data_IF_741956388463
#
_entry.id   IF_741956388463
#
_cell.length_a   1.000
_cell.length_b   1.000
_cell.length_c   1.000
_cell.angle_alpha   90.00
_cell.angle_beta   90.00
_cell.angle_gamma   90.00
#
_symmetry.space_group_name_H-M   'P 1'
#
loop_
_entity.id
_entity.type
_entity.pdbx_description
1 polymer ?
#
# COMPACT_ATOMS: atom_id res chain seq x y z
N UNK A 1 -2.30 -22.48 -7.95
CA UNK A 1 -2.65 -21.18 -7.54
C UNK A 1 -2.30 -21.18 -6.51
N UNK A 2 -1.56 -20.05 -6.01
CA UNK A 2 -0.31 -20.01 -4.36
C UNK A 2 -1.66 -19.79 -3.21
N UNK A 3 -1.49 -20.99 -2.16
CA UNK A 3 -2.63 -20.97 -0.73
C UNK A 3 -2.63 -20.01 -0.12
N UNK A 4 -1.33 -19.32 -0.35
CA UNK A 4 -0.30 -19.09 1.12
C UNK A 4 0.24 -18.12 0.60
N UNK A 5 -0.02 -16.55 1.11
CA UNK A 5 0.93 -14.72 1.02
C UNK A 5 0.88 -14.73 2.06
N UNK A 6 1.41 -15.33 3.07
CA UNK A 6 1.99 -14.87 4.45
C UNK A 6 3.37 -14.33 3.82
N UNK A 7 3.37 -13.16 5.01
CA UNK A 7 4.92 -12.11 4.98
C UNK A 7 5.05 -12.57 6.37
N UNK A 8 6.33 -12.97 6.39
CA UNK A 8 7.03 -13.15 7.35
C UNK A 8 7.83 -11.86 8.06
N UNK A 9 7.57 -11.06 9.11
CA UNK A 9 8.01 -10.22 9.35
C UNK A 9 9.14 -10.13 10.49
N UNK A 10 10.24 -10.03 10.12
CA UNK A 10 11.20 -9.92 11.45
C UNK A 10 11.70 -8.84 12.13
N UNK A 11 11.18 -8.23 13.19
CA UNK A 11 11.03 -7.37 14.08
C UNK A 11 12.19 -7.16 14.99
N UNK A 12 13.06 -8.03 15.53
CA UNK A 12 13.23 -8.52 16.75
C UNK A 12 14.78 -8.32 16.23
N UNK A 13 15.04 -7.11 17.47
CA UNK A 13 16.87 -6.87 17.40
C UNK A 13 18.23 -8.29 16.72
N UNK A 14 17.98 -9.17 17.79
CA UNK A 14 18.83 -10.49 18.12
C UNK A 14 18.29 -11.56 17.34
N UNK A 15 17.40 -11.48 16.25
CA UNK A 15 17.07 -12.16 15.62
C UNK A 15 17.94 -12.83 14.61
N UNK A 16 17.63 -13.94 14.15
CA UNK A 16 18.91 -15.12 13.31
C UNK A 16 17.89 -16.32 12.84
N UNK A 17 17.94 -16.05 11.40
CA UNK A 17 16.77 -16.77 10.46
C UNK A 17 17.80 -17.57 9.56
N UNK A 18 17.36 -18.65 9.60
CA UNK A 18 18.29 -19.66 9.31
C UNK A 18 17.06 -20.92 8.56
N UNK A 19 17.69 -22.13 7.63
CA UNK A 19 16.84 -23.06 7.32
C UNK A 19 17.01 -24.06 8.04
N UNK A 20 16.19 -25.04 8.23
CA UNK A 20 16.11 -26.22 8.87
C UNK A 20 15.59 -27.23 7.90
N UNK A 21 15.78 -28.19 7.28
CA UNK A 21 15.21 -28.94 6.17
C UNK A 21 14.57 -28.05 5.02
N UNK A 22 13.04 -28.21 4.71
CA UNK A 22 11.83 -27.09 4.33
C UNK A 22 11.55 -26.45 5.13
N UNK A 23 11.96 -26.10 6.68
CA UNK A 23 11.14 -24.74 7.11
C UNK A 23 12.64 -23.83 7.33
N UNK A 24 11.82 -22.54 7.37
CA UNK A 24 12.27 -21.53 7.87
C UNK A 24 12.31 -21.64 9.53
N UNK A 25 13.41 -21.04 10.25
CA UNK A 25 13.33 -21.30 12.07
C UNK A 25 14.01 -20.02 11.72
N UNK A 26 13.06 -18.75 13.18
CA UNK A 26 13.58 -17.96 13.69
C UNK A 26 14.16 -18.08 14.92
N UNK A 27 15.10 -18.02 15.35
CA UNK A 27 15.78 -17.23 16.74
C UNK A 27 16.25 -16.34 17.38
N UNK A 28 16.04 -16.27 18.30
CA UNK A 28 16.23 -14.86 19.25
C UNK A 28 17.03 -15.08 20.63
N UNK A 29 17.86 -14.94 20.97
CA UNK A 29 19.09 -15.42 22.17
C UNK A 29 18.87 -16.66 21.89
N UNK A 30 19.42 -16.90 20.48
CA UNK A 30 19.55 -18.69 20.71
C UNK A 30 18.31 -19.33 21.02
N UNK A 31 17.59 -19.00 21.08
CA UNK A 31 16.22 -19.61 21.31
C UNK A 31 15.20 -19.72 20.07
N UNK A 32 14.67 -21.06 19.68
CA UNK A 32 13.72 -20.87 18.66
C UNK A 32 12.18 -20.97 18.68
N UNK A 33 12.14 -19.39 17.74
CA UNK A 33 10.94 -18.38 18.76
C UNK A 33 9.94 -19.36 17.38
N UNK A 34 10.12 -19.25 16.13
CA UNK A 34 9.08 -19.81 15.38
C UNK A 34 9.87 -20.71 14.16
N UNK A 35 8.73 -21.29 13.77
CA UNK A 35 9.58 -22.05 12.69
C UNK A 35 7.77 -22.45 12.03
N UNK A 36 8.37 -22.16 10.10
CA UNK A 36 7.30 -22.31 9.45
C UNK A 36 7.66 -22.90 7.98
N UNK A 37 6.84 -24.11 7.32
CA UNK A 37 7.10 -24.21 6.46
C UNK A 37 7.29 -23.38 4.86
N UNK A 38 8.34 -23.79 3.96
CA UNK A 38 8.88 -22.92 2.93
C UNK A 38 7.53 -22.24 1.87
N UNK A 39 6.60 -23.45 1.77
CA UNK A 39 5.06 -22.74 0.92
C UNK A 39 4.11 -22.08 1.42
N UNK A 40 4.37 -21.89 3.05
CA UNK A 40 3.71 -21.04 3.70
C UNK A 40 3.93 -19.61 3.68
N UNK A 41 5.15 -19.31 3.22
CA UNK A 41 5.58 -17.98 3.17
C UNK A 41 6.17 -17.42 1.94
N UNK A 42 5.48 -16.49 1.77
CA UNK A 42 5.29 -15.79 0.50
C UNK A 42 7.19 -14.65 0.37
N UNK A 43 7.03 -13.80 1.57
CA UNK A 43 8.20 -12.86 2.00
C UNK A 43 8.71 -12.97 3.13
N UNK A 44 10.06 -12.48 3.28
CA UNK A 44 10.71 -12.31 4.51
C UNK A 44 10.67 -10.81 4.60
N UNK A 45 10.44 -9.75 5.37
CA UNK A 45 10.15 -8.67 5.33
C UNK A 45 11.55 -8.30 6.78
N UNK A 46 12.58 -7.98 7.13
CA UNK A 46 13.35 -7.53 7.93
C UNK A 46 13.42 -5.93 8.45
N UNK A 47 12.95 -6.03 9.72
CA UNK A 47 12.98 -4.40 9.74
C UNK A 47 14.53 -3.92 10.61
N UNK A 48 15.74 -3.30 10.48
CA UNK A 48 16.60 -2.95 10.63
C UNK A 48 17.83 -4.24 9.88
N UNK A 49 18.87 -4.31 10.72
CA UNK A 49 19.62 -5.51 10.21
C UNK A 49 19.62 -6.77 10.98
N UNK A 50 19.12 -7.60 10.02
CA UNK A 50 18.67 -9.03 10.85
C UNK A 50 19.84 -10.07 10.22
N UNK A 51 19.98 -11.11 11.13
CA UNK A 51 21.05 -11.66 10.49
C UNK A 51 20.12 -12.92 9.79
N UNK A 52 20.46 -13.09 8.38
CA UNK A 52 20.05 -14.38 7.73
C UNK A 52 21.42 -14.96 7.43
N UNK A 53 21.12 -16.79 7.42
CA UNK A 53 21.83 -17.50 6.49
C UNK A 53 22.28 -17.42 5.18
N UNK A 54 23.25 -17.61 4.47
CA UNK A 54 23.35 -17.78 3.05
C UNK A 54 22.81 -19.14 2.50
N UNK A 55 22.78 -20.50 3.39
CA UNK A 55 21.88 -21.25 3.05
C UNK A 55 20.34 -21.18 2.75
N UNK A 56 19.75 -20.12 4.03
CA UNK A 56 18.31 -19.53 3.86
C UNK A 56 18.26 -18.73 2.66
N UNK A 57 18.78 -18.09 2.22
CA UNK A 57 18.72 -17.10 1.12
C UNK A 57 18.70 -17.71 -0.16
N UNK A 58 19.82 -18.79 -0.50
CA UNK A 58 19.77 -19.77 -1.58
C UNK A 58 18.17 -20.38 -1.68
N UNK A 59 17.74 -21.21 0.14
CA UNK A 59 16.78 -21.68 -0.44
C UNK A 59 15.41 -20.73 -0.61
N UNK A 60 15.69 -19.43 -0.15
CA UNK A 60 14.71 -18.89 -0.84
C UNK A 60 14.03 -18.33 -1.99
N UNK A 61 15.25 -18.23 -2.71
CA UNK A 61 15.78 -17.96 -4.30
C UNK A 61 15.43 -19.12 -5.52
N UNK A 62 15.49 -19.83 -4.59
CA UNK A 62 15.11 -21.16 -5.23
C UNK A 62 13.38 -21.70 -5.29
N UNK A 63 12.57 -21.02 -4.41
CA UNK A 63 11.60 -21.19 -3.86
C UNK A 63 10.66 -20.37 -4.04
N UNK A 64 11.17 -18.76 -4.86
CA UNK A 64 10.20 -17.31 -5.36
C UNK A 64 9.97 -16.93 -3.73
N UNK A 65 10.33 -17.27 -2.51
CA UNK A 65 10.50 -16.12 -1.35
C UNK A 65 11.65 -15.11 -1.56
N UNK A 66 10.70 -13.78 -1.77
CA UNK A 66 11.01 -12.61 -1.56
C UNK A 66 11.87 -12.30 -0.10
N UNK A 67 13.07 -11.74 0.36
CA UNK A 67 14.05 -10.94 0.93
C UNK A 67 13.75 -9.91 0.72
N UNK A 68 13.28 -8.91 1.70
CA UNK A 68 13.69 -7.67 2.00
C UNK A 68 14.21 -6.97 3.26
N UNK A 69 15.04 -6.00 3.22
CA UNK A 69 15.54 -5.41 4.58
C UNK A 69 14.93 -3.63 4.24
N UNK A 70 14.15 -3.49 5.42
CA UNK A 70 13.69 -1.86 5.81
C UNK A 70 14.55 -1.79 6.83
N UNK A 71 14.37 -0.22 6.44
CA UNK A 71 14.94 0.46 8.30
C UNK A 71 13.92 0.31 8.65
N UNK A 72 13.81 0.48 10.11
CA UNK A 72 12.66 0.74 11.68
C UNK A 72 11.48 0.98 11.05
N UNK A 73 12.04 2.69 10.02
CA UNK A 73 10.58 3.25 9.61
C UNK A 73 10.48 2.84 8.24
N UNK A 74 10.66 2.02 7.95
CA UNK A 74 10.02 1.15 6.65
C UNK A 74 10.84 1.61 5.64
N UNK A 75 11.86 2.46 5.63
CA UNK A 75 12.65 2.85 4.42
C UNK A 75 13.30 1.50 3.73
N UNK A 76 13.44 1.80 2.62
CA UNK A 76 14.01 0.40 1.55
C UNK A 76 15.82 0.10 2.10
N UNK A 77 16.18 -0.77 2.16
CA UNK A 77 17.19 -0.86 2.61
C UNK A 77 17.87 -1.32 1.57
N UNK A 78 17.54 -3.22 1.43
CA UNK A 78 18.01 -3.98 0.42
C UNK A 78 17.47 -5.01 0.10
N UNK A 79 17.26 -6.02 -0.93
CA UNK A 79 16.96 -6.63 -1.63
C UNK A 79 17.79 -8.18 -1.51
N UNK A 80 17.80 -9.71 -1.47
CA UNK A 80 18.11 -10.59 -1.36
C UNK A 80 17.37 -11.23 -3.10
N UNK A 81 17.70 -11.01 -4.09
CA UNK A 81 16.98 -12.01 -5.03
C UNK A 81 17.79 -13.18 -5.99
N UNK A 82 17.34 -14.21 -6.08
CA UNK A 82 17.84 -15.31 -6.85
C UNK A 82 18.15 -14.83 -8.08
N UNK A 83 18.43 -16.13 -9.46
CA UNK A 83 18.46 -15.85 -10.70
C UNK A 83 17.50 -15.29 -10.91
N UNK A 84 17.53 -14.66 -12.30
CA UNK A 84 15.71 -13.74 -12.60
C UNK A 84 15.46 -14.90 -13.51
N UNK A 85 14.23 -15.20 -13.08
CA UNK A 85 13.71 -16.39 -13.69
C UNK A 85 12.13 -15.32 -14.14
N UNK A 86 11.78 -15.28 -15.35
CA UNK A 86 10.96 -15.19 -15.89
C UNK A 86 11.01 -14.58 -17.10
N UNK A 87 10.07 -14.34 -18.47
CA UNK A 87 9.90 -13.78 -19.31
C UNK A 87 10.22 -13.08 -20.35
N UNK A 88 11.74 -12.91 -20.37
CA UNK A 88 12.23 -11.87 -20.99
C UNK A 88 11.26 -10.73 -22.36
N UNK A 89 10.80 -11.72 -22.63
CA UNK A 89 10.22 -11.03 -23.80
C UNK A 89 8.94 -10.19 -23.12
N UNK A 90 8.19 -10.34 -22.12
CA UNK A 90 6.96 -9.76 -21.25
C UNK A 90 8.35 -8.65 -20.65
N UNK A 91 9.44 -8.32 -20.41
CA UNK A 91 10.33 -7.66 -20.19
C UNK A 91 10.43 -5.84 -21.13
N UNK A 92 10.84 -6.80 -22.28
CA UNK A 92 11.07 -6.04 -23.89
C UNK A 92 9.63 -5.50 -24.29
N UNK A 93 8.80 -6.39 -24.00
CA UNK A 93 7.16 -5.04 -24.66
C UNK A 93 7.01 -4.53 -23.31
N UNK A 94 7.23 -4.59 -21.84
CA UNK A 94 6.80 -3.60 -20.55
C UNK A 94 7.81 -2.57 -21.26
N UNK A 95 9.01 -2.44 -21.46
CA UNK A 95 9.83 -1.49 -22.02
C UNK A 95 9.57 -0.56 -22.73
N UNK A 96 9.07 -1.75 -24.13
CA UNK A 96 8.94 -0.81 -25.87
C UNK A 96 7.45 0.26 -25.31
N UNK A 97 6.40 -0.87 -24.01
CA UNK A 97 5.45 0.07 -23.76
C UNK A 97 5.63 1.49 -22.97
N UNK A 98 6.45 1.40 -22.33
CA UNK A 98 6.86 2.65 -21.32
C UNK A 98 7.63 3.64 -22.06
N UNK A 99 8.66 3.68 -23.12
CA UNK A 99 9.19 4.19 -23.77
C UNK A 99 8.54 4.71 -25.00
N UNK A 100 7.04 4.42 -24.91
CA UNK A 100 5.74 4.76 -26.18
C UNK A 100 4.81 5.87 -25.22
N UNK A 101 4.76 7.39 -25.17
CA UNK A 101 4.39 7.66 -24.36
C UNK A 101 2.25 7.63 -24.39
N UNK A 102 1.65 7.20 -25.49
CA UNK A 102 0.72 7.18 -25.77
C UNK A 102 0.42 5.54 -25.02
N UNK A 103 1.11 4.53 -25.19
CA UNK A 103 0.77 3.37 -24.31
C UNK A 103 1.20 3.62 -22.34
N UNK A 104 1.88 4.39 -22.64
CA UNK A 104 1.98 4.66 -21.49
C UNK A 104 0.98 5.23 -20.30
N UNK A 105 0.18 6.11 -21.25
CA UNK A 105 -0.89 6.97 -20.69
C UNK A 105 -1.84 6.15 -20.94
N UNK A 106 -2.10 4.98 -21.72
CA UNK A 106 -3.55 4.30 -21.81
C UNK A 106 -3.23 3.32 -21.10
N UNK A 107 -1.76 2.76 -20.61
CA UNK A 107 -1.89 1.86 -19.04
C UNK A 107 -2.21 3.04 -17.85
N UNK A 108 -1.74 4.16 -17.85
CA UNK A 108 -1.94 5.01 -16.79
C UNK A 108 -3.25 5.46 -16.02
N UNK A 109 -3.73 5.74 -17.08
CA UNK A 109 -5.23 6.12 -16.85
C UNK A 109 -6.49 5.74 -15.90
N UNK A 110 -6.27 4.08 -16.31
CA UNK A 110 -7.31 2.91 -15.35
C UNK A 110 -6.56 3.16 -14.07
N UNK A 111 -5.35 3.16 -13.76
CA UNK A 111 -4.55 3.00 -12.75
C UNK A 111 -5.06 4.56 -11.75
N UNK A 112 -4.89 5.64 -12.43
CA UNK A 112 -5.63 6.71 -11.76
C UNK A 112 -6.68 6.85 -11.37
N UNK A 113 -7.60 6.72 -12.57
CA UNK A 113 -8.91 6.11 -12.09
C UNK A 113 -9.55 5.12 -11.42
N UNK A 114 -9.11 4.55 -11.15
CA UNK A 114 -9.45 3.65 -9.69
C UNK A 114 -8.58 4.18 -8.73
N UNK A 115 -7.36 4.96 -8.45
CA UNK A 115 -7.56 5.69 -7.59
C UNK A 115 -8.13 6.72 -6.94
N UNK A 116 -8.74 7.70 -7.80
CA UNK A 116 -9.66 8.11 -7.30
C UNK A 116 -10.89 8.19 -7.15
N UNK A 117 -11.36 6.91 -7.55
CA UNK A 117 -12.27 6.47 -7.35
C UNK A 117 -12.47 5.52 -5.80
N UNK A 118 -11.24 4.91 -5.65
CA UNK A 118 -11.51 4.42 -4.42
C UNK A 118 -11.30 4.89 -3.31
N UNK A 119 -10.07 6.53 -3.45
CA UNK A 119 -10.54 7.66 -2.46
C UNK A 119 -11.94 7.80 -2.27
N UNK A 120 -12.73 8.56 -3.20
CA UNK A 120 -13.83 8.96 -3.19
C UNK A 120 -14.63 7.78 -2.71
N UNK A 121 -14.24 6.70 -2.67
CA UNK A 121 -15.34 5.13 -1.77
C UNK A 121 -14.98 5.68 -0.74
N UNK A 122 -14.10 5.82 -0.44
CA UNK A 122 -13.32 5.78 1.28
C UNK A 122 -14.30 7.26 1.91
N UNK A 123 -14.35 8.13 1.18
CA UNK A 123 -14.69 9.36 1.73
C UNK A 123 -16.28 8.84 1.62
N UNK A 124 -17.22 8.85 0.25
CA UNK A 124 -18.57 8.40 0.59
C UNK A 124 -18.59 6.89 1.79
N UNK A 125 -18.19 6.09 2.15
CA UNK A 125 -18.24 5.49 3.21
C UNK A 125 -18.21 5.59 4.62
N UNK A 126 -17.17 6.84 5.04
CA UNK A 126 -16.80 7.54 5.76
C UNK A 126 -18.19 7.72 6.16
N UNK A 127 -18.90 8.91 5.31
CA UNK A 127 -20.40 9.71 5.27
C UNK A 127 -21.91 8.88 5.81
N UNK A 128 -21.38 7.44 4.65
CA UNK A 128 -22.70 6.67 4.97
C UNK A 128 -22.72 5.89 6.85
N UNK A 129 -21.61 5.95 7.03
CA UNK A 129 -21.46 5.11 8.28
C UNK A 129 -21.69 6.44 9.49
N UNK A 130 -21.34 7.56 9.35
CA UNK A 130 -21.99 8.84 9.90
C UNK A 130 -22.60 9.81 9.46
N UNK A 131 -23.88 9.71 9.17
CA UNK A 131 -24.85 10.61 8.70
C UNK A 131 -25.04 11.37 9.52
N UNK A 132 -24.88 12.96 8.88
CA UNK A 132 -25.40 14.32 9.77
C UNK A 132 -26.46 13.88 10.66
N UNK A 133 -26.63 14.71 11.86
CA UNK A 133 -27.35 14.76 12.96
C UNK A 133 -29.25 15.24 11.71
N UNK A 134 -29.83 14.22 12.23
CA UNK A 134 -30.98 14.94 11.17
C UNK A 134 -31.60 16.38 12.17
N UNK A 135 -31.71 17.64 11.45
CA UNK A 135 -32.28 18.36 11.98
C UNK A 135 -33.29 18.34 12.78
N UNK A 136 -33.11 18.50 14.05
CA UNK A 136 -34.31 18.53 15.32
C UNK A 136 -33.92 17.89 16.37
N UNK A 137 -32.66 17.00 16.56
CA UNK A 137 -32.59 16.48 17.80
C UNK A 137 -31.68 18.29 19.09
N UNK A 138 -32.34 18.39 19.93
CA UNK A 138 -31.66 19.20 20.79
C UNK A 138 -30.11 18.52 21.10
N UNK A 139 -28.79 19.36 20.70
CA UNK A 139 -27.80 18.86 21.14
C UNK A 139 -26.82 19.96 22.08
N UNK A 140 -26.39 18.99 22.73
CA UNK A 140 -25.86 19.78 24.37
C UNK A 140 -24.90 20.78 23.80
N UNK A 141 -25.08 22.17 23.90
CA UNK A 141 -24.12 23.22 23.84
C UNK A 141 -22.39 22.62 23.76
N UNK A 142 -21.54 23.15 22.79
CA UNK A 142 -20.09 22.76 22.09
C UNK A 142 -19.62 21.93 21.11
N UNK A 143 -20.54 20.82 20.90
CA UNK A 143 -20.01 19.96 20.38
C UNK A 143 -20.34 20.30 18.64
N UNK A 144 -20.84 21.25 17.84
CA UNK A 144 -21.84 20.87 17.02
C UNK A 144 -20.91 21.61 15.69
N UNK A 145 -19.95 22.65 16.17
CA UNK A 145 -19.88 23.77 14.63
C UNK A 145 -18.46 23.41 14.07
N UNK A 146 -17.76 22.51 14.72
CA UNK A 146 -16.73 21.42 14.19
C UNK A 146 -17.02 20.17 13.27
N UNK A 147 -18.30 19.11 13.44
CA UNK A 147 -18.93 18.48 12.97
C UNK A 147 -19.57 18.44 12.07
N UNK A 148 -20.75 19.35 11.67
CA UNK A 148 -20.95 19.72 10.46
C UNK A 148 -19.98 20.15 9.85
N UNK A 149 -19.54 21.22 9.57
CA UNK A 149 -18.68 21.99 8.27
C UNK A 149 -17.83 20.50 7.82
N UNK A 150 -17.35 19.66 8.92
CA UNK A 150 -16.40 18.72 8.36
C UNK A 150 -16.76 17.64 7.76
N UNK A 151 -18.31 17.21 7.83
CA UNK A 151 -19.36 16.43 7.00
C UNK A 151 -19.25 17.12 5.87
N UNK A 152 -19.36 18.02 5.42
CA UNK A 152 -20.05 18.77 4.27
C UNK A 152 -18.80 18.88 3.22
N UNK A 153 -17.49 19.36 4.04
CA UNK A 153 -16.28 19.50 3.24
C UNK A 153 -15.87 17.72 2.44
N UNK A 154 -16.34 16.66 2.95
CA UNK A 154 -16.01 15.49 2.97
C UNK A 154 -16.98 15.33 1.58
N UNK A 155 -18.23 15.66 2.10
CA UNK A 155 -18.77 15.70 0.27
C UNK A 155 -18.50 16.22 -0.55
N UNK A 156 -18.11 17.51 -0.49
CA UNK A 156 -18.19 18.53 -1.31
C UNK A 156 -16.67 17.68 -1.97
N UNK A 157 -15.40 17.48 -1.23
CA UNK A 157 -14.32 16.67 -1.71
C UNK A 157 -14.91 15.56 -2.42
N UNK A 158 -15.57 14.98 -2.08
CA UNK A 158 -16.24 13.14 -2.93
C UNK A 158 -16.76 13.55 -4.24
N UNK A 159 -18.10 14.93 -4.24
CA UNK A 159 -18.39 15.43 -5.14
C UNK A 159 -17.07 15.97 -6.55
N UNK A 160 -16.56 16.56 -5.83
CA UNK A 160 -15.75 17.40 -7.02
C UNK A 160 -14.49 16.58 -7.44
N UNK A 161 -13.92 15.44 -6.92
CA UNK A 161 -13.45 14.14 -7.70
C UNK A 161 -14.24 13.08 -8.30
N UNK A 162 -15.72 13.03 -8.30
CA UNK A 162 -16.64 12.99 -9.03
C UNK A 162 -16.20 13.22 -10.11
N UNK A 163 -16.42 14.75 -10.22
CA UNK A 163 -16.71 15.73 -11.44
C UNK A 163 -15.07 15.56 -12.47
N UNK A 164 -14.00 14.99 -11.81
CA UNK A 164 -12.57 14.91 -12.06
C UNK A 164 -12.35 13.53 -13.02
N UNK A 165 -13.45 12.73 -12.69
CA UNK A 165 -13.36 11.22 -13.73
C UNK A 165 -13.40 11.88 -14.73
N UNK A 166 -14.25 12.28 -15.53
CA UNK A 166 -14.39 12.34 -17.12
C UNK A 166 -13.11 13.08 -17.93
N UNK A 167 -12.58 13.82 -17.00
CA UNK A 167 -10.63 14.37 -17.69
C UNK A 167 -9.70 13.64 -17.31
N UNK A 168 -9.55 12.68 -16.77
CA UNK A 168 -9.12 11.53 -16.18
C UNK A 168 -8.93 10.89 -17.77
N UNK A 169 -10.47 10.14 -18.06
CA UNK A 169 -10.67 9.62 -19.54
C UNK A 169 -9.95 10.51 -21.06
N UNK A 170 -10.29 12.24 -20.71
CA UNK A 170 -9.70 12.77 -21.50
C UNK A 170 -8.42 13.19 -21.90
N UNK A 171 -7.57 12.87 -20.86
CA UNK A 171 -6.33 13.39 -20.55
C UNK A 171 -5.43 13.37 -21.78
N UNK A 172 -4.79 13.85 -22.73
CA UNK A 172 -4.01 13.08 -23.61
C UNK A 172 -2.29 13.46 -22.93
N UNK A 173 -2.09 13.69 -22.12
CA UNK A 173 -0.55 13.65 -21.84
C UNK A 173 -0.35 13.14 -20.46
N UNK A 174 0.26 12.29 -20.30
CA UNK A 174 0.67 11.97 -18.59
C UNK A 174 0.99 12.57 -17.97
N UNK A 175 1.33 14.30 -17.97
CA UNK A 175 1.80 15.30 -17.28
C UNK A 175 0.43 16.26 -17.11
N UNK A 176 -0.61 16.33 -17.98
CA UNK A 176 -2.04 16.81 -17.28
C UNK A 176 -3.01 15.37 -17.01
N UNK A 177 -2.49 14.24 -16.73
CA UNK A 177 -3.13 13.07 -16.01
C UNK A 177 -2.29 13.25 -14.80
N UNK A 178 -0.99 13.50 -14.66
CA UNK A 178 -0.53 13.74 -13.15
C UNK A 178 -0.91 15.01 -12.72
N UNK A 179 -1.48 16.12 -13.16
CA UNK A 179 -2.07 17.22 -12.72
C UNK A 179 -3.39 17.34 -12.15
N UNK A 180 -4.12 16.85 -12.97
CA UNK A 180 -5.64 15.94 -12.47
C UNK A 180 -5.57 14.61 -10.94
N UNK A 181 -4.31 13.81 -11.27
CA UNK A 181 -4.27 13.06 -9.93
C UNK A 181 -3.99 14.24 -8.42
N UNK A 182 -2.77 15.09 -8.94
CA UNK A 182 -2.10 15.73 -7.80
C UNK A 182 -3.58 16.50 -7.20
N UNK A 183 -4.71 17.07 -7.87
CA UNK A 183 -5.52 18.00 -7.64
C UNK A 183 -6.35 17.15 -6.57
N UNK A 184 -6.94 16.07 -7.60
CA UNK A 184 -7.38 14.97 -6.86
C UNK A 184 -6.82 14.21 -5.26
N UNK A 185 -5.92 14.41 -5.10
CA UNK A 185 -4.45 13.90 -4.10
C UNK A 185 -5.03 15.27 -3.05
N UNK A 186 -4.82 16.14 -3.56
CA UNK A 186 -4.97 16.98 -2.64
C UNK A 186 -6.33 17.38 -2.26
N UNK A 187 -7.40 17.29 -2.98
CA UNK A 187 -8.80 17.17 -2.28
C UNK A 187 -9.14 16.44 -1.35
N UNK A 188 -8.15 15.22 -1.56
CA UNK A 188 -8.88 13.78 -0.23
C UNK A 188 -8.15 14.14 0.48
N UNK A 189 -6.84 14.44 0.68
CA UNK A 189 -5.70 14.75 1.88
C UNK A 189 -6.07 15.84 2.78
N UNK A 190 -6.73 17.13 1.84
CA UNK A 190 -7.23 18.19 2.26
C UNK A 190 -8.71 17.93 3.30
N UNK A 191 -9.20 16.84 3.76
CA UNK A 191 -10.19 16.16 3.85
C UNK A 191 -10.21 15.01 5.18
N UNK A 192 -8.85 14.24 4.88
CA UNK A 192 -9.05 13.36 5.77
C UNK A 192 -8.71 13.39 7.18
N UNK A 193 -7.82 14.39 7.83
CA UNK A 193 -8.41 14.80 9.32
C UNK A 193 -9.57 14.45 9.83
N UNK A 194 -10.77 15.11 8.76
CA UNK A 194 -12.59 14.51 9.75
C UNK A 194 -12.57 12.72 9.67
N UNK A 195 -11.83 12.43 9.23
CA UNK A 195 -12.42 10.65 8.93
C UNK A 195 -11.70 10.57 10.22
N UNK A 196 -10.69 11.32 10.83
CA UNK A 196 -10.10 10.84 12.13
C UNK A 196 -11.09 10.96 13.24
N UNK A 197 -11.06 10.32 14.53
CA UNK A 197 -12.33 10.75 15.36
C UNK A 197 -12.05 10.98 16.55
N UNK A 198 -10.10 10.78 16.79
CA UNK A 198 -9.43 10.63 17.85
C UNK A 198 -8.58 12.81 17.90
N UNK A 199 -9.50 12.74 18.89
CA UNK A 199 -8.89 14.75 18.97
C UNK A 199 -7.39 14.82 18.89
N UNK A 200 -6.79 13.72 19.93
CA UNK A 200 -5.21 13.37 19.69
C UNK A 200 -4.47 13.50 18.44
N UNK A 201 -5.11 13.28 17.24
CA UNK A 201 -4.14 12.96 16.17
C UNK A 201 -4.53 13.81 15.36
N UNK A 202 -3.68 14.84 14.98
CA UNK A 202 -3.97 15.99 14.77
C UNK A 202 -3.38 15.23 13.19
N UNK A 203 -4.07 15.55 12.14
CA UNK A 203 -3.69 15.94 10.38
C UNK A 203 -3.47 16.83 9.62
N UNK A 204 -2.74 17.38 9.46
CA UNK A 204 -2.73 19.19 9.31
C UNK A 204 -2.36 19.21 7.67
N UNK A 205 -2.62 17.99 6.91
CA UNK A 205 -2.34 17.26 5.36
C UNK A 205 -1.10 16.09 5.31
N UNK A 206 -0.68 16.28 3.97
CA UNK A 206 0.08 15.00 3.70
C UNK A 206 1.61 15.22 4.08
N UNK A 207 2.59 15.44 5.08
CA UNK A 207 3.96 15.11 5.06
C UNK A 207 4.31 13.83 5.06
N UNK A 208 5.72 13.79 3.78
CA UNK A 208 6.14 12.56 3.77
C UNK A 208 7.87 12.22 3.95
N UNK A 209 8.76 13.23 3.92
CA UNK A 209 10.29 13.13 3.85
C UNK A 209 10.51 14.38 5.21
N UNK A 210 11.03 14.41 6.18
CA UNK A 210 9.93 13.37 6.65
C UNK A 210 8.24 13.35 6.89
N UNK A 211 7.64 12.45 7.92
CA UNK A 211 6.43 12.56 8.31
C UNK A 211 6.78 13.48 9.50
N UNK A 212 5.92 14.52 9.95
CA UNK A 212 5.74 15.64 11.13
C UNK A 212 4.48 15.10 12.14
N UNK A 213 3.69 14.15 11.89
CA UNK A 213 2.44 14.30 12.46
C UNK A 213 2.55 12.23 12.44
N UNK A 214 1.90 11.67 13.95
CA UNK A 214 1.90 10.42 13.63
C UNK A 214 0.85 9.89 12.84
N UNK A 215 0.02 10.19 12.20
CA UNK A 215 -0.83 9.81 11.13
C UNK A 215 -0.43 9.92 9.57
N UNK A 216 1.00 10.56 9.70
CA UNK A 216 1.87 10.65 8.41
C UNK A 216 2.39 9.51 8.82
N UNK A 217 3.03 9.56 9.83
CA UNK A 217 4.31 8.43 10.28
C UNK A 217 3.41 7.11 10.57
N UNK A 218 2.26 6.34 10.28
CA UNK A 218 1.73 5.69 9.96
C UNK A 218 1.38 5.03 8.56
N UNK A 219 0.99 6.34 7.41
CA UNK A 219 0.92 6.28 6.61
C UNK A 219 1.75 5.91 5.69
N UNK A 220 2.84 6.67 6.10
CA UNK A 220 4.52 6.63 5.52
C UNK A 220 5.05 5.08 5.57
N UNK A 221 4.88 4.49 6.94
CA UNK A 221 4.99 2.97 7.00
C UNK A 221 3.97 1.87 6.17
N UNK A 222 2.90 2.15 6.52
CA UNK A 222 2.28 1.61 5.86
C UNK A 222 1.65 1.35 4.03
N UNK A 223 2.48 2.63 3.47
CA UNK A 223 2.64 2.86 2.06
C UNK A 223 3.82 2.18 1.57
N UNK A 224 4.90 2.40 2.95
CA UNK A 224 6.27 1.58 3.15
C UNK A 224 6.34 -0.05 2.56
N UNK A 225 5.42 -0.25 3.16
CA UNK A 225 5.08 -2.41 3.09
C UNK A 225 4.05 -2.14 2.34
N UNK A 226 3.19 -1.75 1.84
CA UNK A 226 2.38 -2.13 0.39
C UNK A 226 3.17 -1.83 -0.67
N UNK A 227 4.06 -1.09 -0.70
CA UNK A 227 4.76 -1.00 -2.25
C UNK A 227 5.80 -2.36 -2.29
N UNK A 228 6.39 -2.69 -0.80
CA UNK A 228 7.37 -3.61 -0.95
C UNK A 228 6.62 -5.34 -1.60
N UNK A 229 4.79 -5.30 -0.90
CA UNK A 229 4.21 -6.25 -1.21
C UNK A 229 4.07 -6.14 -3.04
N UNK A 230 3.55 -5.36 -3.48
CA UNK A 230 3.63 -4.78 -4.93
C UNK A 230 4.67 -5.12 -5.62
N UNK A 231 5.84 -4.39 -5.29
CA UNK A 231 7.23 -4.97 -5.64
C UNK A 231 6.99 -6.75 -5.60
N UNK A 232 7.17 -6.99 -5.05
CA UNK A 232 7.36 -8.79 -4.66
C UNK A 232 6.54 -9.61 -6.00
N UNK A 233 5.03 -8.88 -6.17
CA UNK A 233 4.26 -9.38 -6.69
C UNK A 233 4.37 -9.39 -8.21
N UNK A 234 4.97 -7.84 -8.59
CA UNK A 234 5.19 -7.89 -10.28
C UNK A 234 6.52 -8.43 -10.44
N UNK A 235 7.80 -8.84 -9.39
CA UNK A 235 8.99 -9.19 -9.63
C UNK A 235 8.43 -11.21 -9.91
N UNK A 236 7.54 -11.60 -8.84
CA UNK A 236 7.00 -13.04 -9.26
C UNK A 236 6.11 -12.99 -10.51
N UNK A 237 5.36 -12.15 -10.84
CA UNK A 237 4.77 -12.33 -12.30
C UNK A 237 5.99 -12.01 -13.84
N UNK A 238 7.06 -11.68 -13.52
CA UNK A 238 8.19 -11.36 -14.44
C UNK A 238 8.52 -10.03 -15.03
N UNK A 239 7.66 -9.11 -14.26
CA UNK A 239 7.86 -7.56 -14.60
C UNK A 239 8.46 -7.01 -13.95
N UNK A 240 9.36 -5.86 -14.60
CA UNK A 240 10.39 -5.00 -13.52
C UNK A 240 9.60 -4.14 -12.73
N UNK A 241 9.86 -4.09 -11.65
CA UNK A 241 8.87 -3.04 -10.76
C UNK A 241 9.94 -1.43 -10.79
N UNK A 242 10.61 -1.58 -11.35
CA UNK A 242 11.11 -0.06 -11.89
C UNK A 242 10.82 0.71 -12.73
N UNK A 243 10.20 0.10 -13.75
CA UNK A 243 9.99 0.78 -15.26
C UNK A 243 8.13 1.00 -15.22
N UNK A 244 7.93 1.63 -14.90
CA UNK A 244 6.57 2.16 -14.88
C UNK A 244 6.24 2.79 -16.27
N UNK A 245 4.68 3.66 -15.73
CA UNK A 245 4.15 4.34 -16.66
C UNK A 245 3.50 5.68 -16.38
N UNK A 246 3.52 5.86 -15.08
CA UNK A 246 2.90 7.17 -14.64
C UNK A 246 4.21 7.81 -13.95
N UNK A 247 4.56 7.16 -13.08
CA UNK A 247 5.64 7.38 -12.06
C UNK A 247 7.38 7.68 -13.20
N UNK A 248 7.66 8.92 -13.31
CA UNK A 248 8.81 9.25 -13.67
C UNK A 248 9.75 7.93 -13.68
N UNK A 249 10.71 7.85 -14.60
CA UNK A 249 12.09 6.60 -14.27
C UNK A 249 13.11 7.57 -13.58
N UNK A 250 13.59 7.17 -12.53
CA UNK A 250 14.66 7.84 -11.76
C UNK A 250 15.60 6.07 -10.84
N UNK A 251 16.73 6.51 -10.87
CA UNK A 251 17.86 5.64 -10.18
C UNK A 251 16.75 5.17 -9.18
N UNK A 252 16.83 3.73 -8.64
CA UNK A 252 16.75 3.06 -7.60
C UNK A 252 14.89 3.12 -7.10
N UNK A 253 14.22 4.08 -8.32
CA UNK A 253 12.36 3.83 -7.98
C UNK A 253 11.98 3.14 -8.38
N UNK A 254 11.18 2.57 -7.92
CA UNK A 254 10.47 1.60 -7.89
C UNK A 254 9.21 2.03 -8.52
N UNK A 255 9.14 2.58 -10.15
CA UNK A 255 8.06 2.97 -10.36
C UNK A 255 7.06 2.19 -10.69
N UNK A 256 6.83 1.48 -11.79
CA UNK A 256 5.79 0.46 -11.69
C UNK A 256 5.08 0.08 -10.61
N UNK A 257 5.94 -0.12 -9.50
CA UNK A 257 5.45 -0.78 -7.95
C UNK A 257 4.80 0.46 -7.56
N UNK A 258 4.88 1.57 -7.64
CA UNK A 258 4.30 3.23 -7.16
C UNK A 258 3.26 3.14 -8.40
N UNK A 259 3.24 2.84 -9.33
CA UNK A 259 1.87 2.88 -9.97
C UNK A 259 0.82 2.38 -9.43
N UNK A 260 1.40 0.51 -9.59
CA UNK A 260 0.22 -0.11 -9.41
C UNK A 260 -0.28 -0.22 -7.82
N UNK A 261 0.72 0.59 -6.54
CA UNK A 261 0.31 0.69 -5.39
C UNK A 261 -1.01 1.54 -5.44
N UNK A 262 -1.09 2.66 -6.40
CA UNK A 262 -2.06 3.82 -6.17
C UNK A 262 -3.54 3.00 -6.57
N UNK A 263 -3.65 1.98 -6.70
CA UNK A 263 -4.83 1.28 -6.87
C UNK A 263 -5.32 0.47 -5.31
N UNK A 264 -4.38 0.71 -4.33
CA UNK A 264 -4.74 0.19 -2.98
C UNK A 264 -4.42 0.95 -2.06
N UNK A 265 -3.52 2.08 -2.26
CA UNK A 265 -3.42 3.41 -1.17
C UNK A 265 -5.03 3.19 -0.44
N UNK A 266 -6.10 3.29 -0.57
CA UNK A 266 -7.20 3.67 0.50
C UNK A 266 -7.48 2.76 1.23
N UNK A 267 -7.65 1.20 0.13
CA UNK A 267 -8.15 0.46 0.44
C UNK A 267 -6.92 -0.40 1.48
N UNK A 268 -5.65 -0.47 1.19
CA UNK A 268 -4.96 -0.98 2.35
C UNK A 268 -4.27 0.15 3.28
N UNK A 269 -3.53 1.20 2.74
CA UNK A 269 -2.95 1.96 3.28
C UNK A 269 -4.15 3.15 4.17
N UNK A 270 -4.81 4.23 3.92
CA UNK A 270 -5.30 4.97 4.77
C UNK A 270 -6.43 4.00 5.16
N UNK A 271 -7.17 3.35 5.46
CA UNK A 271 -8.33 2.55 6.05
C UNK A 271 -8.04 1.69 6.69
N UNK A 272 -6.58 1.14 6.92
CA UNK A 272 -6.09 0.55 8.14
C UNK A 272 -5.29 1.60 9.24
N UNK A 273 -5.01 2.86 8.16
CA UNK A 273 -4.75 4.02 9.45
C UNK A 273 -5.56 4.15 9.85
N UNK A 274 -7.04 5.11 9.38
CA UNK A 274 -7.91 5.30 10.11
C UNK A 274 -8.42 4.20 11.07
N UNK A 275 -8.74 2.71 10.56
CA UNK A 275 -8.66 2.05 11.42
C UNK A 275 -7.98 1.93 13.04
N UNK A 276 -6.79 1.81 13.06
CA UNK A 276 -6.16 1.95 14.13
C UNK A 276 -5.75 3.19 15.18
N UNK A 277 -6.26 4.23 14.30
CA UNK A 277 -6.11 5.67 15.00
C UNK A 277 -8.26 5.50 15.75
N UNK A 278 -8.78 5.08 15.27
CA UNK A 278 -10.22 5.18 15.18
C UNK A 278 -11.04 4.16 16.40
N UNK A 279 -10.16 3.21 16.70
CA UNK A 279 -10.40 2.12 16.92
C UNK A 279 -9.47 1.82 18.46
N UNK A 280 -8.69 2.95 18.45
CA UNK A 280 -7.81 3.11 19.82
C UNK A 280 -6.81 2.20 19.83
N UNK A 281 -6.16 1.63 18.63
CA UNK A 281 -5.19 0.52 18.55
C UNK A 281 -4.08 0.69 18.75
N UNK A 282 -3.87 2.11 18.36
CA UNK A 282 -2.61 3.17 18.51
C UNK A 282 -2.53 4.43 19.30
N UNK A 283 -1.79 4.82 20.34
CA UNK A 283 -2.19 6.76 20.92
C UNK A 283 -0.70 7.43 20.46
N UNK A 284 -0.95 8.27 20.83
CA UNK A 284 -0.16 9.36 20.51
C UNK A 284 1.06 9.24 21.60
N UNK A 285 1.31 8.38 22.63
CA UNK A 285 2.51 7.82 23.28
C UNK A 285 3.12 6.81 22.83
N UNK A 286 2.37 6.17 21.76
CA UNK A 286 3.64 5.14 20.84
C UNK A 286 4.41 6.02 19.58
N UNK A 287 4.37 7.53 19.40
CA UNK A 287 4.79 7.90 18.70
C UNK A 287 6.49 8.79 19.36
N UNK A 288 7.24 9.40 18.95
CA UNK A 288 8.22 10.12 19.33
C UNK A 288 8.47 11.24 18.12
N UNK A 289 8.97 12.50 19.15
CA UNK A 289 8.79 13.71 17.95
C UNK A 289 10.54 13.75 18.29
N UNK A 290 11.56 13.68 17.19
CA UNK A 290 12.65 14.08 17.50
C UNK A 290 13.28 15.27 17.41
N UNK A 291 13.93 15.73 17.45
CA UNK A 291 14.70 17.51 17.44
C UNK A 291 14.64 17.81 15.83
N UNK A 292 14.94 16.92 15.11
CA UNK A 292 14.34 17.21 13.40
C UNK A 292 12.99 17.55 12.96
N UNK A 293 12.08 17.49 13.87
CA UNK A 293 10.22 17.19 14.00
C UNK A 293 10.11 15.82 13.35
N UNK A 294 10.83 15.05 13.10
CA UNK A 294 10.45 13.77 12.35
C UNK A 294 9.75 12.90 13.10
N UNK A 295 8.27 12.55 13.19
CA UNK A 295 7.80 11.48 13.90
C UNK A 295 7.97 10.35 13.74
N UNK A 296 8.63 8.97 14.82
CA UNK A 296 8.83 7.76 14.92
C UNK A 296 8.07 7.19 15.59
N UNK A 297 7.32 6.06 14.95
CA UNK A 297 6.75 5.09 15.83
C UNK A 297 7.43 4.05 16.93
N UNK A 298 7.00 4.09 17.92
CA UNK A 298 7.55 3.02 19.12
C UNK A 298 7.92 1.61 18.25
N UNK A 299 8.51 0.45 18.78
CA UNK A 299 8.58 -1.04 18.40
C UNK A 299 6.97 -1.28 18.19
N UNK A 300 6.32 -1.51 19.69
CA UNK A 300 5.35 -1.71 19.92
C UNK A 300 3.90 -1.08 18.81
N UNK A 301 3.85 -0.07 18.33
CA UNK A 301 3.29 0.07 17.41
C UNK A 301 3.53 -0.05 16.53
N UNK A 302 4.67 -0.38 16.10
CA UNK A 302 4.96 -0.74 14.30
C UNK A 302 4.46 -2.47 14.39
N UNK A 303 4.71 -3.20 15.27
CA UNK A 303 4.06 -4.43 15.81
C UNK A 303 2.46 -4.91 15.68
N UNK A 304 1.59 -3.66 16.42
CA UNK A 304 0.58 -3.49 16.43
C UNK A 304 0.07 -2.64 14.51
N UNK A 305 0.92 -2.14 14.01
CA UNK A 305 0.56 -1.59 12.49
C UNK A 305 0.86 -3.50 11.72
N UNK A 306 2.00 -3.57 11.90
CA UNK A 306 2.00 -4.84 11.19
C UNK A 306 1.22 -6.08 11.29
N UNK A 307 0.51 -6.34 12.31
CA UNK A 307 -0.86 -7.10 13.10
C UNK A 307 -1.51 -6.98 12.33
N UNK A 308 -2.01 -5.40 12.85
CA UNK A 308 -3.54 -5.11 11.73
C UNK A 308 -3.34 -5.22 9.96
N UNK A 309 -2.03 -4.77 9.65
CA UNK A 309 -2.09 -5.31 7.97
C UNK A 309 -2.13 -6.67 7.58
N UNK A 310 -1.17 -7.73 8.68
CA UNK A 310 -1.61 -8.91 8.21
C UNK A 310 -2.79 -9.79 8.48
N UNK A 311 -3.83 -8.97 9.37
CA UNK A 311 -5.47 -9.41 9.66
C UNK A 311 -5.78 -9.04 8.48
N UNK A 312 -5.81 -7.77 7.78
CA UNK A 312 -5.93 -7.02 6.98
C UNK A 312 -6.09 -8.10 5.26
N UNK A 313 -4.57 -8.41 4.87
CA UNK A 313 -4.05 -9.70 4.19
C UNK A 313 -5.13 -10.82 4.23
N UNK A 314 -5.78 -11.41 5.03
CA UNK A 314 -6.63 -13.07 5.21
C UNK A 314 -7.60 -12.14 4.89
N UNK A 315 -8.40 -11.09 5.35
CA UNK A 315 -9.51 -10.85 4.78
C UNK A 315 -10.14 -11.56 3.43
N UNK A 316 -11.15 -12.14 3.40
CA UNK A 316 -11.85 -12.31 2.14
C UNK A 316 -12.76 -11.31 1.31
N UNK A 317 -12.29 -11.07 -0.27
CA UNK A 317 -12.71 -9.60 -0.83
C UNK A 317 -13.28 -11.11 -2.42
N UNK A 318 -14.64 -10.31 -2.71
CA UNK A 318 -15.19 -10.65 -4.39
C UNK A 318 -14.24 -10.17 -5.26
N UNK A 319 -13.42 -9.81 -6.29
CA UNK A 319 -12.44 -9.25 -6.42
C UNK A 319 -13.61 -9.22 -8.09
N UNK A 320 -13.13 -7.35 -7.65
CA UNK A 320 -14.52 -6.92 -9.39
C UNK A 320 -14.64 -7.12 -10.51
N UNK A 321 -13.29 -7.25 -10.88
CA UNK A 321 -13.33 -8.05 -12.33
C UNK A 321 -13.49 -9.38 -12.85
N UNK A 322 -12.26 -9.94 -11.95
CA UNK A 322 -13.06 -10.98 -12.38
C UNK A 322 -14.06 -12.24 -11.40
N UNK A 323 -14.92 -11.67 -10.45
CA UNK A 323 -15.87 -12.60 -9.52
C UNK A 323 -15.50 -13.19 -8.82
N UNK A 324 -14.04 -13.76 -8.63
CA UNK A 324 -13.74 -14.44 -8.01
C UNK A 324 -13.34 -14.20 -6.37
N UNK A 325 -13.62 -15.33 -5.28
CA UNK A 325 -13.23 -14.84 -3.84
C UNK A 325 -11.92 -15.58 -3.46
N UNK A 326 -11.42 -14.23 -3.22
CA UNK A 326 -9.51 -14.52 -2.38
C UNK A 326 -9.51 -13.93 -1.30
N UNK A 327 -8.57 -14.45 -0.77
CA UNK A 327 -8.27 -12.94 0.10
C UNK A 327 -7.15 -11.82 -0.62
N UNK A 328 -7.35 -10.75 0.76
CA UNK A 328 -6.73 -9.20 -0.16
C UNK A 328 -5.46 -8.79 -0.36
N UNK A 329 -4.72 -10.31 0.81
CA UNK A 329 -3.00 -10.39 0.27
C UNK A 329 -2.83 -11.09 -0.95
N UNK A 330 -3.91 -11.31 -1.97
CA UNK A 330 -3.56 -11.60 -3.54
C UNK A 330 -3.65 -10.20 -4.35
N UNK A 331 -4.25 -9.56 -3.91
CA UNK A 331 -4.51 -8.94 -5.13
C UNK A 331 -3.63 -8.16 -5.66
N UNK A 332 -2.76 -7.49 -5.00
CA UNK A 332 -1.26 -7.02 -5.82
C UNK A 332 -0.49 -7.80 -6.84
N UNK A 333 -0.91 -9.37 -6.72
CA UNK A 333 -0.65 -10.78 -7.72
C UNK A 333 -1.20 -10.36 -8.31
N UNK A 334 -2.96 -10.50 -8.40
CA UNK A 334 -3.66 -10.55 -9.60
C UNK A 334 -3.67 -9.28 -10.57
N UNK A 335 -3.27 -8.14 -9.68
CA UNK A 335 -3.42 -6.90 -10.59
C UNK A 335 -1.99 -6.90 -11.78
N UNK A 336 -0.54 -7.64 -10.78
CA UNK A 336 0.58 -8.17 -11.40
C UNK A 336 0.03 -8.72 -12.54
N UNK A 337 -0.63 -10.07 -12.22
CA UNK A 337 -0.70 -10.55 -13.15
C UNK A 337 -1.72 -10.30 -14.19
N UNK A 338 -2.81 -9.41 -14.47
CA UNK A 338 -3.84 -8.70 -15.62
C UNK A 338 -2.67 -7.55 -16.12
N UNK A 339 -1.94 -6.84 -15.19
CA UNK A 339 -1.22 -5.85 -16.48
C UNK A 339 -0.35 -6.83 -17.17
N UNK A 340 0.67 -7.85 -16.80
CA UNK A 340 0.94 -8.61 -17.51
C UNK A 340 0.45 -8.98 -19.02
N UNK A 341 -0.70 -9.45 -19.02
CA UNK A 341 -1.37 -10.34 -19.31
C UNK A 341 -2.01 -8.52 -20.66
N UNK A 342 -2.06 -7.56 -20.50
CA UNK A 342 -2.21 -6.80 -20.95
C UNK A 342 -1.07 -6.30 -21.84
N UNK A 343 0.02 -6.34 -21.09
CA UNK A 343 1.38 -5.89 -22.11
C UNK A 343 1.20 -7.19 -22.94
N UNK A 344 0.77 -8.14 -22.55
CA UNK A 344 1.37 -9.56 -24.03
C UNK A 344 0.06 -8.77 -25.03
N UNK A 345 -1.23 -8.12 -24.85
CA UNK A 345 -2.31 -8.48 -26.08
C UNK A 345 -3.32 -9.66 -25.53
N UNK A 346 -2.81 -9.95 -24.13
CA UNK A 346 -3.96 -11.27 -24.11
C UNK A 346 -5.42 -10.89 -23.67
N UNK A 347 -5.25 -9.61 -23.15
CA UNK A 347 -6.68 -8.56 -23.39
C UNK A 347 -6.64 -6.82 -23.32
N UNK A 348 -7.53 -6.35 -24.13
CA UNK A 348 -7.57 -5.38 -24.75
C UNK A 348 -7.06 -4.09 -23.73
N UNK A 349 -7.47 -3.99 -22.37
CA UNK A 349 -7.17 -2.88 -21.66
C UNK A 349 -6.78 -3.20 -20.30
N UNK A 350 -6.01 -2.55 -19.59
CA UNK A 350 -6.03 -3.18 -18.50
C UNK A 350 -7.00 -2.83 -17.14
N UNK A 351 -8.11 -4.05 -16.57
CA UNK A 351 -8.67 -3.78 -15.42
C UNK A 351 -8.72 -3.28 -14.26
N UNK A 352 -8.13 -2.22 -13.52
CA UNK A 352 -7.22 -1.76 -12.28
C UNK A 352 -8.53 -2.26 -11.17
N UNK A 353 -8.26 -1.88 -10.25
CA UNK A 353 -8.74 -2.39 -9.22
C UNK A 353 -9.55 -1.56 -8.64
N UNK A 354 -10.99 -1.30 -8.23
CA UNK A 354 -12.08 -0.62 -7.84
C UNK A 354 -12.18 -1.86 -6.85
N UNK A 355 -12.20 -0.32 -5.13
CA UNK A 355 -13.03 -1.08 -4.17
C UNK A 355 -14.12 -0.69 -4.21
N UNK A 356 -15.15 -1.68 -3.79
CA UNK A 356 -16.92 -1.40 -3.50
C UNK A 356 -17.20 -1.10 -2.06
#
# INVERSE_FOLDING_TARGET
MKKHLNTLYITSDDAYVHKQRETFVVEVDNKKVFQAPVHSIENIVCFGFKALSPALMAFCAENNVGISYLSENGRFLARVSGAQQGNVLLRKAQYALSDNDPGSLATARPIIAAKVANYRNLLLRHRRNHPPAEDGAEVEDGALEDGLESSDGVESAAAAMGERMPDIQKAETLDELRGIEGECAAMYFGVLSALIKVKDFEFPGRSKRPPLDPANALLSFLYAILVNDVRSALETTGLDPQVGFLHQLRSGRPSLALDIMEEFRAYLGDRIMLNLINLKQVSIKDFEIRESGEVRMSDEARKTVLAAYQKRKQEEITHPFLGEKMTIGLLPHIQAQLLARYIRGDIQEYPPFYMK
#
